data_IF_135179555392
#
_entry.id   IF_135179555392
#
_cell.length_a   1.000
_cell.length_b   1.000
_cell.length_c   1.000
_cell.angle_alpha   90.00
_cell.angle_beta   90.00
_cell.angle_gamma   90.00
#
_symmetry.space_group_name_H-M   'P 1'
#
loop_
_entity.id
_entity.type
_entity.pdbx_description
1 polymer ?
#
# COMPACT_ATOMS: atom_id res chain seq x y z
N UNK A 1 7.02 9.83 -30.51
CA UNK A 1 6.64 8.58 -31.42
C UNK A 1 5.78 7.31 -30.62
N UNK A 2 5.32 7.00 -31.40
CA UNK A 2 3.88 5.89 -30.57
C UNK A 2 4.49 4.68 -29.87
N UNK A 3 4.40 4.80 -28.75
CA UNK A 3 4.81 3.32 -28.00
C UNK A 3 4.12 2.72 -28.60
N UNK A 4 4.56 1.28 -28.95
CA UNK A 4 4.31 -0.05 -29.89
C UNK A 4 2.98 -0.81 -28.86
N UNK A 5 2.24 -1.68 -29.33
CA UNK A 5 1.09 -2.00 -28.60
C UNK A 5 2.21 -2.65 -27.39
N UNK A 6 1.10 -2.65 -26.08
CA UNK A 6 1.27 -3.18 -25.30
C UNK A 6 1.43 -5.28 -25.62
N UNK A 7 2.60 -5.81 -25.61
CA UNK A 7 2.60 -7.48 -25.38
C UNK A 7 1.29 -7.99 -24.98
N UNK A 8 0.81 -8.87 -25.47
CA UNK A 8 -0.53 -9.50 -25.54
C UNK A 8 -0.48 -10.15 -24.15
N UNK A 9 0.28 -11.05 -23.46
CA UNK A 9 0.75 -11.85 -22.24
C UNK A 9 0.16 -10.92 -21.02
N UNK A 10 0.83 -9.10 -21.26
CA UNK A 10 0.89 -7.84 -20.40
C UNK A 10 -0.92 -7.95 -20.33
N UNK A 11 -1.66 -7.47 -21.32
CA UNK A 11 -2.89 -7.20 -21.35
C UNK A 11 -3.56 -8.22 -20.76
N UNK A 12 -3.19 -9.61 -20.98
CA UNK A 12 -4.29 -10.70 -20.52
C UNK A 12 -4.03 -10.44 -18.75
N UNK A 13 -2.60 -10.73 -18.46
CA UNK A 13 -2.76 -10.21 -16.49
C UNK A 13 -3.60 -8.92 -16.47
N UNK A 14 -3.27 -7.99 -17.01
CA UNK A 14 -4.19 -6.72 -16.63
C UNK A 14 -5.50 -7.05 -16.57
N UNK A 15 -6.46 -7.53 -17.82
CA UNK A 15 -7.49 -8.35 -17.82
C UNK A 15 -7.82 -9.16 -16.33
N UNK A 16 -7.04 -9.76 -16.20
CA UNK A 16 -7.17 -11.11 -15.13
C UNK A 16 -7.39 -10.22 -13.16
N UNK A 17 -6.65 -9.13 -13.19
CA UNK A 17 -6.03 -7.83 -12.13
C UNK A 17 -7.09 -6.60 -12.56
N UNK A 18 -7.64 -6.46 -12.95
CA UNK A 18 -8.87 -5.10 -13.27
C UNK A 18 -8.86 -5.14 -11.86
N UNK A 19 -8.58 -3.22 -11.75
CA UNK A 19 -8.79 -3.07 -10.18
C UNK A 19 -10.23 -2.67 -10.27
N UNK A 20 -11.28 -2.79 -11.19
CA UNK A 20 -13.08 -2.63 -10.96
C UNK A 20 -13.68 -3.28 -10.79
N UNK A 21 -12.96 -4.60 -12.00
CA UNK A 21 -13.71 -5.79 -12.02
C UNK A 21 -12.53 -7.32 -11.54
N UNK A 22 -12.10 -7.20 -10.66
CA UNK A 22 -10.73 -8.42 -10.37
C UNK A 22 -11.71 -10.06 -11.12
N UNK A 23 -11.24 -10.44 -11.91
CA UNK A 23 -11.84 -11.95 -11.92
C UNK A 23 -10.76 -12.93 -11.51
N UNK A 24 -9.54 -12.78 -11.17
CA UNK A 24 -8.53 -13.77 -10.61
C UNK A 24 -7.54 -12.84 -9.68
N UNK A 25 -7.87 -11.26 -9.08
CA UNK A 25 -7.03 -10.88 -8.75
C UNK A 25 -6.45 -11.65 -7.08
N UNK A 26 -7.20 -12.11 -6.02
CA UNK A 26 -6.37 -12.74 -5.16
C UNK A 26 -5.47 -13.68 -5.70
N UNK A 27 -5.88 -15.01 -6.50
CA UNK A 27 -5.26 -15.53 -7.11
C UNK A 27 -3.77 -15.26 -7.86
N UNK A 28 -3.94 -14.13 -8.33
CA UNK A 28 -2.41 -13.98 -9.08
C UNK A 28 -1.61 -13.52 -7.86
N UNK A 29 -2.20 -12.64 -6.99
CA UNK A 29 -1.46 -11.89 -5.90
C UNK A 29 -0.84 -12.81 -4.49
N UNK A 30 -1.82 -14.08 -4.58
CA UNK A 30 -1.53 -15.47 -3.78
C UNK A 30 -0.09 -16.08 -4.40
N UNK A 31 -0.58 -16.15 -5.57
CA UNK A 31 0.89 -17.18 -6.51
C UNK A 31 2.49 -15.77 -6.65
N UNK A 32 2.13 -14.44 -6.63
CA UNK A 32 2.73 -13.64 -6.17
C UNK A 32 4.02 -13.87 -5.48
N UNK A 33 3.11 -13.81 -4.04
CA UNK A 33 3.50 -13.40 -2.45
C UNK A 33 4.54 -14.98 -2.31
N UNK A 34 4.05 -16.12 -2.71
CA UNK A 34 4.56 -17.81 -2.72
C UNK A 34 5.56 -17.47 -3.32
N UNK A 35 5.89 -16.79 -4.56
CA UNK A 35 6.88 -17.20 -5.22
C UNK A 35 8.37 -15.80 -5.21
N UNK A 36 7.86 -14.74 -4.77
CA UNK A 36 8.37 -13.27 -4.57
C UNK A 36 8.97 -13.07 -3.48
N UNK A 37 7.38 -13.25 -2.19
CA UNK A 37 7.27 -12.50 -1.11
C UNK A 37 7.82 -12.80 0.42
N UNK A 38 8.71 -13.25 0.65
CA UNK A 38 9.04 -13.83 2.07
C UNK A 38 8.51 -13.08 3.95
N UNK A 39 8.90 -14.13 4.47
CA UNK A 39 8.03 -13.48 5.87
C UNK A 39 9.22 -12.87 6.26
N UNK A 40 10.23 -12.33 6.17
CA UNK A 40 11.33 -11.09 6.38
C UNK A 40 10.87 -9.95 6.10
N UNK A 41 10.91 -10.07 4.70
CA UNK A 41 10.27 -8.92 3.99
C UNK A 41 9.27 -8.32 4.37
N UNK A 42 8.04 -9.05 4.49
CA UNK A 42 7.11 -8.74 6.01
C UNK A 42 7.07 -8.11 6.98
N UNK A 43 8.31 -8.81 8.44
CA UNK A 43 8.10 -8.12 9.33
C UNK A 43 8.95 -6.88 8.80
N UNK A 44 9.50 -6.70 7.79
CA UNK A 44 10.34 -4.91 7.26
C UNK A 44 9.40 -4.20 7.40
N UNK A 45 8.42 -4.69 6.62
CA UNK A 45 7.59 -3.39 5.73
C UNK A 45 6.51 -3.01 6.98
N UNK A 46 6.28 -4.34 7.90
CA UNK A 46 5.13 -3.32 9.30
C UNK A 46 6.36 -3.29 10.24
N UNK A 47 7.32 -3.22 10.28
CA UNK A 47 8.47 -2.42 11.13
C UNK A 47 8.60 -0.74 10.50
N UNK A 48 8.22 -0.69 9.10
CA UNK A 48 8.98 0.56 8.55
C UNK A 48 7.42 1.32 8.58
N UNK A 49 6.05 0.75 8.67
CA UNK A 49 4.87 1.28 8.30
C UNK A 49 5.10 1.78 10.16
N UNK A 50 4.62 0.89 10.90
CA UNK A 50 4.81 1.33 12.42
C UNK A 50 5.81 2.57 12.86
N UNK A 51 7.23 2.45 12.36
CA UNK A 51 7.85 3.62 13.15
C UNK A 51 6.91 5.12 12.40
N UNK A 52 6.43 4.83 10.71
CA UNK A 52 5.96 6.02 10.27
C UNK A 52 4.67 6.52 10.69
N UNK A 53 4.07 5.70 11.43
CA UNK A 53 2.72 5.65 12.08
C UNK A 53 3.24 6.83 13.36
N UNK A 54 4.25 5.86 13.67
CA UNK A 54 4.43 6.91 15.33
C UNK A 54 5.14 8.36 15.10
N UNK A 55 6.33 8.34 13.97
CA UNK A 55 6.54 9.54 13.22
C UNK A 55 5.11 10.77 13.46
N UNK A 56 4.84 10.25 12.39
CA UNK A 56 3.13 10.97 12.47
C UNK A 56 2.50 11.55 13.69
N UNK A 57 2.24 10.33 14.36
CA UNK A 57 1.68 10.66 16.03
C UNK A 57 2.37 11.85 16.36
N UNK A 58 3.83 12.00 16.60
CA UNK A 58 4.63 12.77 17.27
C UNK A 58 4.67 13.78 16.43
N UNK A 59 4.71 14.18 15.54
CA UNK A 59 4.55 15.60 14.76
C UNK A 59 2.82 16.10 14.86
N UNK A 60 1.92 15.28 14.77
CA UNK A 60 0.76 15.88 14.78
C UNK A 60 0.67 16.29 16.92
N UNK A 61 1.22 15.86 17.49
CA UNK A 61 1.41 16.16 18.68
C UNK A 61 2.07 17.78 19.26
N UNK A 62 3.50 18.00 18.38
CA UNK A 62 4.44 19.15 18.33
C UNK A 62 4.03 19.97 17.48
N UNK A 63 2.55 19.74 15.83
CA UNK A 63 2.08 21.00 15.94
C UNK A 63 1.37 22.11 16.35
N UNK A 64 1.79 23.47 15.24
CA UNK A 64 1.25 24.86 16.54
C UNK A 64 -0.08 25.28 15.81
N UNK A 65 -0.10 24.73 14.59
CA UNK A 65 -1.65 25.47 13.57
C UNK A 65 -2.79 24.61 13.65
N UNK A 66 -2.84 23.79 14.45
CA UNK A 66 -4.10 22.66 14.86
C UNK A 66 -4.52 23.33 16.13
N UNK A 67 -5.78 23.08 16.29
CA UNK A 67 -6.25 22.63 17.98
C UNK A 67 -6.39 21.97 18.65
N UNK A 68 -6.48 21.39 19.89
CA UNK A 68 -6.62 20.08 20.82
C UNK A 68 -7.43 19.22 20.31
N UNK A 69 -7.98 19.62 19.59
CA UNK A 69 -9.52 18.55 19.93
C UNK A 69 -9.21 17.99 17.83
N UNK A 70 -8.81 18.23 17.48
CA UNK A 70 -8.35 18.05 16.18
C UNK A 70 -7.17 17.32 16.15
N UNK A 71 -6.07 17.59 16.72
CA UNK A 71 -4.60 16.71 17.43
C UNK A 71 -5.53 15.39 17.88
N UNK A 72 -6.31 15.53 18.84
CA UNK A 72 -6.50 14.00 19.21
C UNK A 72 -7.09 13.03 18.58
N UNK A 73 -8.01 13.51 17.74
CA UNK A 73 -9.03 12.99 16.69
C UNK A 73 -8.05 12.51 14.99
N UNK A 74 -6.66 12.97 15.11
CA UNK A 74 -5.89 13.10 13.79
C UNK A 74 -4.86 11.93 14.84
N UNK A 75 -4.69 11.69 15.85
CA UNK A 75 -4.00 11.36 16.44
C UNK A 75 -4.26 9.53 16.55
N UNK A 76 -6.07 9.73 16.63
CA UNK A 76 -6.50 8.59 17.35
C UNK A 76 -6.80 7.27 15.68
N UNK A 77 -6.37 7.93 14.86
CA UNK A 77 -6.95 7.45 13.45
C UNK A 77 -5.27 7.22 13.27
N UNK A 78 -4.14 8.07 13.27
CA UNK A 78 -2.78 7.41 12.57
C UNK A 78 -2.77 6.13 13.58
#
# INVERSE_FOLDING_TARGET
>A
GLQGEEPRWRHCVNVLNDPYDPILGYGLGRLYVDKYFNDTEKRNVETIAKNVSEALKTVLQNNTWMDNATKANATKKA
#
